data_IF_463065158490
#
_entry.id   IF_463065158490
#
_cell.length_a   1.000
_cell.length_b   1.000
_cell.length_c   1.000
_cell.angle_alpha   90.00
_cell.angle_beta   90.00
_cell.angle_gamma   90.00
#
_symmetry.space_group_name_H-M   'P 1'
#
loop_
_entity.id
_entity.type
_entity.pdbx_description
1 polymer ?
#
# COMPACT_ATOMS: atom_id res chain seq x y z
N UNK A 1 -8.43 1.07 19.50
CA UNK A 1 -8.13 0.81 18.13
C UNK A 1 -9.44 -0.05 17.69
N UNK A 2 -9.53 -0.25 16.36
CA UNK A 2 -10.57 -1.48 16.19
C UNK A 2 -10.31 -1.81 14.78
N UNK A 3 -9.93 -3.18 14.29
CA UNK A 3 -9.93 -4.00 12.75
C UNK A 3 -10.90 -4.03 11.98
N UNK A 4 -11.06 -2.88 10.44
CA UNK A 4 -12.16 -3.34 10.22
C UNK A 4 -11.64 -4.24 8.52
N UNK A 5 -11.99 -5.26 8.41
CA UNK A 5 -11.77 -6.35 7.69
C UNK A 5 -12.76 -6.19 5.88
N UNK A 6 -12.24 -6.01 5.09
CA UNK A 6 -12.77 -5.67 4.23
C UNK A 6 -12.81 -7.03 3.20
N UNK A 7 -13.83 -7.21 2.34
CA UNK A 7 -13.53 -7.71 0.95
C UNK A 7 -13.84 -7.31 -0.41
N UNK A 8 -12.77 -6.52 -0.55
CA UNK A 8 -12.52 -5.70 -1.91
C UNK A 8 -12.46 -6.59 -3.25
N UNK A 9 -12.43 -8.36 -3.52
CA UNK A 9 -12.79 -8.81 -4.77
C UNK A 9 -14.01 -8.25 -5.04
N UNK A 10 -15.32 -7.46 -4.34
CA UNK A 10 -16.58 -6.84 -5.01
C UNK A 10 -16.17 -5.90 -5.69
N UNK A 11 -14.93 -5.22 -5.43
CA UNK A 11 -15.08 -4.19 -6.10
C UNK A 11 -13.77 -4.00 -7.29
N UNK A 12 -13.02 -5.25 -7.41
CA UNK A 12 -11.82 -5.53 -8.11
C UNK A 12 -12.08 -4.99 -9.82
N UNK A 13 -11.67 -4.87 -10.63
CA UNK A 13 -11.91 -4.38 -11.96
C UNK A 13 -12.31 -5.59 -12.54
N UNK A 14 -11.84 -7.00 -12.76
CA UNK A 14 -12.07 -7.94 -12.91
C UNK A 14 -13.68 -8.68 -12.00
N UNK A 15 -14.46 -8.56 -11.08
CA UNK A 15 -15.26 -8.79 -10.34
C UNK A 15 -16.53 -8.96 -11.99
N UNK A 16 -17.58 -10.00 -11.58
CA UNK A 16 -18.52 -9.72 -12.74
C UNK A 16 -19.57 -8.76 -12.37
N UNK A 17 -19.51 -7.52 -13.14
CA UNK A 17 -20.26 -6.50 -12.89
C UNK A 17 -21.50 -6.44 -13.38
N UNK A 18 -21.60 -7.46 -14.60
CA UNK A 18 -23.15 -7.60 -14.71
C UNK A 18 -24.14 -8.63 -13.63
N UNK A 19 -23.27 -9.43 -12.70
CA UNK A 19 -24.21 -9.67 -12.10
C UNK A 19 -24.63 -8.70 -10.77
N UNK A 20 -25.72 -8.41 -10.95
CA UNK A 20 -26.72 -8.16 -9.82
C UNK A 20 -25.99 -8.44 -8.42
N UNK A 21 -25.81 -9.53 -8.21
CA UNK A 21 -25.82 -9.81 -7.03
C UNK A 21 -24.34 -9.13 -6.88
N UNK A 22 -23.47 -9.66 -7.40
CA UNK A 22 -22.05 -9.27 -7.16
C UNK A 22 -22.01 -7.45 -7.06
N UNK A 23 -23.33 -6.39 -7.56
CA UNK A 23 -22.63 -5.39 -7.90
C UNK A 23 -23.69 -4.73 -6.30
N UNK A 24 -24.86 -5.45 -5.85
CA UNK A 24 -25.34 -4.87 -4.72
C UNK A 24 -24.52 -5.35 -3.39
N UNK A 25 -23.52 -6.71 -3.25
CA UNK A 25 -22.92 -6.83 -2.24
C UNK A 25 -21.79 -5.38 -1.99
N UNK A 26 -21.33 -5.42 -3.60
CA UNK A 26 -20.10 -3.91 -3.54
C UNK A 26 -20.75 -3.16 -2.34
N UNK A 27 -21.93 -2.65 -3.10
CA UNK A 27 -22.73 -1.71 -2.84
C UNK A 27 -22.85 -1.47 -0.89
N UNK A 28 -23.44 -2.60 -0.60
CA UNK A 28 -24.22 -3.18 1.01
C UNK A 28 -23.09 -3.15 1.50
N UNK A 29 -21.57 -3.72 1.40
CA UNK A 29 -20.48 -3.48 1.87
C UNK A 29 -19.79 -1.78 2.12
N UNK A 30 -19.70 -0.85 1.05
CA UNK A 30 -19.60 0.44 1.01
C UNK A 30 -20.48 1.27 2.45
N UNK A 31 -21.99 1.29 2.21
CA UNK A 31 -22.93 1.15 3.12
C UNK A 31 -22.08 0.87 4.61
N UNK A 32 -22.07 -0.51 4.71
CA UNK A 32 -21.75 -0.72 6.17
C UNK A 32 -20.21 -0.45 6.67
N UNK A 33 -18.98 -0.19 5.67
CA UNK A 33 -18.15 0.53 5.75
C UNK A 33 -18.13 2.22 6.52
N UNK A 34 -18.81 2.91 5.63
CA UNK A 34 -18.97 4.09 6.25
C UNK A 34 -20.08 4.05 7.45
N UNK A 35 -21.05 3.24 7.97
CA UNK A 35 -21.51 3.34 9.15
C UNK A 35 -20.36 2.48 10.23
N UNK A 36 -19.63 1.44 10.07
CA UNK A 36 -18.48 0.97 10.68
C UNK A 36 -17.46 1.96 11.15
N UNK A 37 -16.98 3.19 10.04
CA UNK A 37 -16.26 4.49 10.10
C UNK A 37 -17.08 5.59 11.18
N UNK A 38 -17.86 5.73 10.96
CA UNK A 38 -19.17 6.46 11.14
C UNK A 38 -18.81 6.52 13.17
N UNK A 39 -19.43 4.97 13.45
CA UNK A 39 -19.36 4.68 14.90
C UNK A 39 -17.77 4.42 15.69
N UNK A 40 -16.67 4.41 14.54
CA UNK A 40 -15.93 4.17 15.34
C UNK A 40 -15.13 5.78 15.60
N UNK A 41 -15.52 6.57 14.86
CA UNK A 41 -15.45 8.14 15.11
C UNK A 41 -16.47 8.75 16.55
N UNK A 42 -17.32 8.69 16.36
CA UNK A 42 -18.30 8.97 17.42
C UNK A 42 -17.73 8.09 19.06
N UNK A 43 -16.92 6.94 18.63
CA UNK A 43 -16.44 6.14 19.94
C UNK A 43 -15.08 6.81 20.34
N UNK A 44 -14.83 7.54 19.57
CA UNK A 44 -12.89 8.17 19.81
C UNK A 44 -12.13 6.74 19.69
N UNK A 45 -12.68 5.79 18.70
CA UNK A 45 -11.23 5.12 17.89
C UNK A 45 -10.61 5.06 16.90
N UNK A 46 -9.68 4.57 17.14
CA UNK A 46 -8.84 4.63 16.05
C UNK A 46 -8.89 3.49 14.77
N UNK A 47 -8.99 3.52 13.59
CA UNK A 47 -9.06 2.25 12.80
C UNK A 47 -7.95 2.17 11.81
N UNK A 48 -7.76 0.65 11.92
CA UNK A 48 -7.19 -0.59 11.13
C UNK A 48 -7.59 -0.72 9.86
N UNK A 49 -7.47 -0.62 8.60
CA UNK A 49 -8.54 -1.47 7.50
C UNK A 49 -7.52 -2.04 7.09
N UNK A 50 -7.98 -3.49 6.71
CA UNK A 50 -7.24 -4.89 5.77
C UNK A 50 -7.96 -5.34 5.31
N UNK A 51 -7.39 -5.85 3.74
CA UNK A 51 -8.42 -6.93 3.14
C UNK A 51 -7.08 -7.04 2.00
N UNK A 52 -7.51 -8.14 0.91
CA UNK A 52 -6.37 -8.90 -0.23
C UNK A 52 -5.87 -7.99 -0.84
N UNK A 53 -6.92 -7.35 -1.54
CA UNK A 53 -6.52 -6.31 -2.84
C UNK A 53 -6.51 -5.04 -2.31
N UNK A 54 -5.46 -4.29 -2.51
CA UNK A 54 -5.50 -2.71 -2.39
C UNK A 54 -6.50 -1.95 -3.73
N UNK A 55 -6.51 -0.56 -3.20
CA UNK A 55 -6.75 0.25 -4.65
C UNK A 55 -5.30 0.61 -5.02
N UNK A 56 -5.28 1.54 -6.00
CA UNK A 56 -4.59 1.95 -6.70
C UNK A 56 -4.32 1.30 -8.10
N UNK A 57 -2.84 1.10 -8.87
CA UNK A 57 -2.74 0.56 -9.95
C UNK A 57 -1.81 -1.15 -10.04
N UNK A 58 -2.18 -1.90 -10.62
CA UNK A 58 -1.56 -3.04 -11.23
C UNK A 58 -1.06 -2.31 -12.01
N UNK A 59 0.77 -2.59 -11.55
CA UNK A 59 1.76 -2.04 -12.40
C UNK A 59 1.91 -3.20 -13.69
N UNK A 60 1.71 -4.23 -13.50
CA UNK A 60 1.93 -5.19 -14.09
C UNK A 60 0.95 -5.36 -15.17
N UNK A 61 -0.48 -5.42 -14.64
CA UNK A 61 -1.25 -5.38 -16.06
C UNK A 61 -1.97 -4.12 -16.03
N UNK A 62 -1.72 -2.84 -15.77
CA UNK A 62 -1.13 -1.55 -16.62
C UNK A 62 -2.91 -1.24 -16.21
N UNK A 63 -3.47 -1.64 -15.00
CA UNK A 63 -4.99 -1.26 -15.28
C UNK A 63 -5.55 -0.98 -13.64
N UNK A 64 -6.16 -0.33 -13.36
CA UNK A 64 -6.41 -0.34 -11.76
C UNK A 64 -6.95 -1.38 -10.68
N UNK A 65 -6.09 -2.06 -9.95
CA UNK A 65 -6.93 -2.99 -8.90
C UNK A 65 -8.78 -2.75 -9.01
N UNK A 66 -9.03 -1.79 -8.46
CA UNK A 66 -10.38 -1.53 -8.42
C UNK A 66 -11.42 -0.88 -9.63
N UNK A 67 -12.26 -1.34 -9.74
CA UNK A 67 -13.27 -0.15 -10.38
C UNK A 67 -13.20 1.25 -10.00
N UNK A 68 -12.94 1.99 -11.03
CA UNK A 68 -12.39 3.74 -10.34
C UNK A 68 -13.69 4.05 -9.55
N UNK A 69 -15.07 3.96 -9.92
CA UNK A 69 -16.26 4.45 -8.94
C UNK A 69 -16.22 4.02 -7.91
N UNK A 70 -15.96 2.43 -7.19
CA UNK A 70 -15.22 1.99 -6.04
C UNK A 70 -13.97 2.55 -5.37
N UNK A 71 -12.85 2.95 -6.07
CA UNK A 71 -11.73 3.52 -6.06
C UNK A 71 -11.95 5.07 -5.24
N UNK A 72 -12.67 5.68 -5.69
CA UNK A 72 -13.05 7.34 -5.79
C UNK A 72 -14.37 7.34 -4.30
N UNK A 73 -15.34 5.89 -4.00
CA UNK A 73 -15.56 6.10 -3.03
C UNK A 73 -14.98 5.88 -1.53
N UNK A 74 -13.92 5.26 -2.01
CA UNK A 74 -13.08 4.16 -0.97
C UNK A 74 -12.41 5.45 -0.26
N UNK A 75 -11.50 6.43 -1.46
CA UNK A 75 -10.70 7.16 -1.21
C UNK A 75 -11.92 9.01 0.18
N UNK A 76 -12.85 8.96 -0.72
CA UNK A 76 -13.44 10.00 -0.60
C UNK A 76 -13.95 9.73 1.32
N UNK A 77 -14.00 7.94 1.63
CA UNK A 77 -13.87 7.90 2.68
C UNK A 77 -12.76 8.00 3.48
N UNK A 78 -11.93 7.37 3.33
CA UNK A 78 -10.25 7.19 4.25
C UNK A 78 -9.97 8.16 4.15
N UNK A 79 -9.74 9.07 2.99
CA UNK A 79 -8.61 10.32 3.06
C UNK A 79 -9.55 11.49 3.21
N UNK A 80 -11.01 11.70 2.64
CA UNK A 80 -12.03 12.60 3.48
C UNK A 80 -12.42 12.67 4.26
N UNK A 81 -13.88 12.02 4.78
CA UNK A 81 -14.49 11.81 5.62
C UNK A 81 -14.17 11.62 6.83
N UNK A 82 -13.67 10.62 7.15
CA UNK A 82 -13.04 9.66 8.22
C UNK A 82 -11.35 10.14 8.73
N UNK A 83 -10.68 10.63 7.30
CA UNK A 83 -9.22 10.68 7.68
C UNK A 83 -8.58 10.81 9.07
N UNK A 84 -8.68 11.44 10.15
CA UNK A 84 -8.49 11.28 11.31
C UNK A 84 -8.34 10.19 12.15
N UNK A 85 -9.34 9.67 11.92
CA UNK A 85 -9.07 8.06 12.38
C UNK A 85 -9.03 6.63 12.05
N UNK A 86 -8.63 7.49 10.60
CA UNK A 86 -7.39 5.90 9.80
C UNK A 86 -6.31 6.10 10.76
N UNK A 87 -6.08 5.21 11.21
CA UNK A 87 -4.12 4.65 11.90
C UNK A 87 -3.52 3.96 10.61
N UNK A 88 -3.90 3.21 9.71
CA UNK A 88 -3.20 2.70 8.76
C UNK A 88 -4.15 1.57 7.81
N UNK A 89 -3.56 0.96 6.85
CA UNK A 89 -4.46 -0.09 5.86
C UNK A 89 -3.06 -1.07 5.43
N UNK A 90 -3.96 -2.14 5.51
CA UNK A 90 -3.10 -2.87 5.16
C UNK A 90 -3.66 -3.88 4.38
N UNK A 91 -2.70 -4.46 2.91
CA UNK A 91 -3.22 -5.33 2.30
C UNK A 91 -1.62 -6.11 1.57
N UNK A 92 -2.24 -7.13 0.59
CA UNK A 92 -1.36 -7.95 -0.07
C UNK A 92 -2.02 -7.89 -1.59
N UNK A 93 -2.07 -8.52 -1.93
CA UNK A 93 -2.46 -9.11 -3.55
C UNK A 93 -1.45 -9.41 -4.54
N UNK A 94 -0.64 -8.30 -4.12
CA UNK A 94 0.97 -7.95 -5.13
C UNK A 94 1.84 -8.61 -4.67
N UNK A 95 2.35 -9.51 -3.76
CA UNK A 95 3.44 -10.71 -3.82
C UNK A 95 4.56 -9.67 -3.15
N UNK A 96 4.29 -8.30 -3.24
CA UNK A 96 5.49 -7.31 -3.65
C UNK A 96 5.07 -6.74 -2.10
N UNK A 97 6.79 -6.07 -1.29
CA UNK A 97 6.72 -5.34 0.00
C UNK A 97 6.64 -3.90 -1.00
N UNK A 98 5.53 -3.03 -0.44
CA UNK A 98 5.56 -2.11 -1.53
C UNK A 98 4.54 -1.17 -0.66
N UNK A 99 4.53 0.48 -0.84
CA UNK A 99 3.99 1.33 -0.01
C UNK A 99 2.73 1.92 -1.53
N UNK A 100 1.38 2.42 -0.71
CA UNK A 100 0.97 3.16 -1.48
C UNK A 100 0.15 4.50 -0.52
N UNK A 101 0.16 5.46 -1.39
CA UNK A 101 -0.43 7.01 -0.70
C UNK A 101 -1.53 7.07 -1.56
N UNK A 102 -2.45 7.46 -0.74
CA UNK A 102 -4.17 7.26 -1.19
C UNK A 102 -4.78 9.46 -1.35
N UNK A 103 -4.48 10.18 -2.07
CA UNK A 103 -4.72 11.37 -2.48
C UNK A 103 -5.83 11.54 -2.81
N UNK A 104 -6.60 12.69 -2.57
CA UNK A 104 -8.26 12.88 -3.03
C UNK A 104 -8.25 13.91 -4.08
N UNK A 105 -6.89 14.93 -3.76
CA UNK A 105 -6.79 15.95 -5.10
C UNK A 105 -4.85 15.95 -5.18
N UNK A 106 -4.49 16.84 -6.13
CA UNK A 106 -3.33 17.26 -6.22
C UNK A 106 -2.22 18.48 -5.08
N UNK A 107 -3.42 18.44 -4.23
CA UNK A 107 -2.64 19.07 -2.89
C UNK A 107 -1.76 18.74 -2.01
N UNK A 108 -2.19 17.41 -1.91
CA UNK A 108 -1.19 16.61 -0.70
C UNK A 108 -1.49 17.18 0.33
N UNK A 109 -2.67 18.21 0.60
CA UNK A 109 -3.22 17.95 1.90
C UNK A 109 -4.19 17.25 2.75
N UNK A 110 -4.90 16.61 2.23
CA UNK A 110 -5.26 14.98 2.79
C UNK A 110 -4.22 14.25 2.50
N UNK A 111 -3.98 12.66 3.22
CA UNK A 111 -2.87 11.74 2.24
C UNK A 111 -3.33 10.70 3.53
N UNK A 112 -4.02 9.44 2.98
CA UNK A 112 -3.84 8.18 3.93
C UNK A 112 -2.84 7.50 3.33
N UNK A 113 -2.22 6.38 3.80
CA UNK A 113 -1.19 5.75 3.47
C UNK A 113 -1.57 3.70 3.55
N UNK A 114 -1.30 2.87 2.14
CA UNK A 114 -1.46 1.12 2.77
C UNK A 114 0.11 0.87 2.81
N UNK A 115 -0.24 0.08 3.62
CA UNK A 115 1.40 -0.76 3.35
C UNK A 115 1.02 -2.20 2.74
N UNK A 116 1.31 -2.60 1.80
CA UNK A 116 1.44 -4.24 1.11
C UNK A 116 2.37 -4.95 1.77
N UNK A 117 1.55 -5.88 2.07
CA UNK A 117 2.85 -6.71 2.62
C UNK A 117 3.08 -7.94 1.47
N UNK A 118 4.00 -8.57 1.36
CA UNK A 118 4.50 -9.64 0.22
C UNK A 118 3.95 -10.93 0.70
N UNK A 119 4.16 -12.14 0.06
CA UNK A 119 3.35 -13.21 0.43
C UNK A 119 4.61 -14.25 0.83
N UNK A 120 3.64 -15.25 1.45
CA UNK A 120 4.49 -16.21 1.59
C UNK A 120 4.73 -17.70 0.30
N UNK A 121 3.77 -17.10 -0.56
CA UNK A 121 4.26 -17.72 -1.83
C UNK A 121 5.28 -17.39 -2.80
N UNK A 122 6.65 -18.14 -3.01
CA UNK A 122 7.39 -17.32 -3.84
C UNK A 122 7.18 -17.18 -5.48
N UNK A 123 5.95 -17.57 -5.76
CA UNK A 123 5.03 -17.38 -7.01
C UNK A 123 5.56 -15.48 -7.13
N UNK A 124 5.69 -15.35 -7.87
CA UNK A 124 5.86 -13.76 -8.82
C UNK A 124 7.34 -13.27 -8.08
N UNK A 125 8.57 -13.95 -8.29
CA UNK A 125 9.77 -13.71 -8.11
C UNK A 125 10.48 -13.07 -6.92
N UNK A 126 9.42 -13.25 -5.93
CA UNK A 126 9.72 -12.66 -4.34
C UNK A 126 10.13 -13.87 -3.57
N UNK A 127 10.80 -13.59 -2.49
CA UNK A 127 11.25 -14.84 -1.46
C UNK A 127 10.15 -14.69 -0.76
N UNK A 128 9.56 -15.74 0.23
CA UNK A 128 8.43 -15.94 1.22
C UNK A 128 8.90 -14.84 2.00
N UNK A 129 8.23 -14.19 2.59
CA UNK A 129 8.09 -12.98 3.56
C UNK A 129 7.10 -12.99 4.52
N UNK A 130 7.27 -12.19 5.97
CA UNK A 130 6.58 -12.21 6.24
C UNK A 130 6.79 -10.55 7.79
N UNK A 131 5.97 -9.63 8.05
CA UNK A 131 6.22 -8.79 8.73
C UNK A 131 5.84 -8.89 10.14
N UNK A 132 6.07 -7.96 11.23
CA UNK A 132 5.35 -7.89 12.40
C UNK A 132 5.65 -6.76 13.19
N UNK A 133 4.43 -5.76 13.09
CA UNK A 133 3.86 -4.51 12.84
C UNK A 133 4.05 -4.47 14.57
N UNK A 134 4.24 -3.20 14.79
CA UNK A 134 4.40 -2.76 16.34
C UNK A 134 3.64 -1.60 16.27
N UNK A 135 2.65 -1.64 17.43
CA UNK A 135 1.60 -0.57 17.63
C UNK A 135 1.54 0.15 18.88
N UNK A 136 1.51 1.12 19.16
CA UNK A 136 1.55 2.06 20.17
C UNK A 136 0.19 1.68 20.81
N UNK A 137 -0.23 1.37 21.83
CA UNK A 137 -1.11 1.56 22.51
C UNK A 137 -2.19 2.34 22.88
N UNK A 138 -1.40 3.85 23.33
CA UNK A 138 -1.75 4.75 23.94
C UNK A 138 -1.67 6.03 23.17
N UNK A 139 -1.13 5.99 21.53
CA UNK A 139 -1.79 7.15 20.66
C UNK A 139 -2.50 6.31 19.75
N UNK A 140 -2.64 4.91 19.41
CA UNK A 140 -3.47 3.74 18.54
C UNK A 140 -2.83 4.19 17.38
N UNK A 141 -1.62 4.12 17.39
CA UNK A 141 -1.15 4.12 16.27
C UNK A 141 -0.03 3.28 15.87
N UNK A 142 -0.29 2.71 13.87
CA UNK A 142 1.18 1.90 13.76
C UNK A 142 2.80 3.12 13.74
N UNK A 143 3.86 2.51 14.21
CA UNK A 143 5.25 2.81 14.64
C UNK A 143 6.01 2.26 14.04
N UNK A 144 6.21 1.37 13.72
CA UNK A 144 7.12 0.43 12.81
C UNK A 144 6.94 -1.11 12.53
N UNK A 145 7.84 -1.47 11.92
CA UNK A 145 7.83 -3.22 11.49
C UNK A 145 8.42 -3.90 11.31
N UNK A 146 9.19 -5.02 11.48
CA UNK A 146 10.32 -5.78 11.21
C UNK A 146 9.87 -6.06 10.10
N UNK A 147 10.69 -6.26 8.75
CA UNK A 147 10.49 -7.43 7.43
C UNK A 147 10.83 -8.78 8.02
N UNK A 148 10.64 -9.48 7.70
CA UNK A 148 11.31 -11.06 7.46
C UNK A 148 11.60 -12.03 6.17
N UNK A 149 12.49 -12.61 5.85
CA UNK A 149 12.37 -13.31 4.43
C UNK A 149 12.82 -14.57 4.48
N UNK A 150 12.72 -15.69 3.68
CA UNK A 150 13.00 -16.89 3.52
C UNK A 150 14.09 -17.04 2.09
N UNK A 151 15.75 -16.89 2.14
CA UNK A 151 16.20 -17.29 0.83
C UNK A 151 16.35 -18.33 0.45
N UNK A 152 15.62 -18.07 -0.81
CA UNK A 152 15.11 -19.52 -1.52
C UNK A 152 16.82 -19.57 -2.71
N UNK A 153 17.57 -18.76 -2.78
CA UNK A 153 19.04 -19.30 -3.50
C UNK A 153 19.35 -20.82 -3.52
N UNK A 154 19.42 -21.20 -4.13
CA UNK A 154 19.54 -22.89 -4.25
C UNK A 154 21.33 -23.10 -3.80
N UNK A 155 22.08 -21.92 -3.89
CA UNK A 155 23.45 -21.99 -2.95
C UNK A 155 23.21 -21.76 -1.50
N UNK A 156 21.96 -22.06 -1.01
CA UNK A 156 21.97 -21.95 0.66
C UNK A 156 21.07 -23.19 0.53
N UNK A 157 21.81 -24.68 1.18
CA UNK A 157 21.03 -25.91 1.42
C UNK A 157 20.00 -25.73 2.00
N UNK A 158 19.77 -25.12 2.98
CA UNK A 158 18.90 -24.92 4.35
C UNK A 158 18.05 -23.94 3.92
N UNK A 159 17.15 -23.62 3.81
CA UNK A 159 16.26 -22.10 3.84
C UNK A 159 15.82 -21.98 5.17
N UNK A 160 16.14 -20.82 5.84
CA UNK A 160 16.03 -20.28 6.84
C UNK A 160 15.32 -19.15 7.21
N UNK A 161 14.56 -18.69 8.22
CA UNK A 161 13.99 -16.85 8.03
C UNK A 161 15.39 -15.94 8.78
N UNK A 162 15.13 -14.93 7.90
CA UNK A 162 16.09 -14.23 8.39
C UNK A 162 15.60 -12.73 8.64
N UNK A 163 16.15 -11.60 9.32
CA UNK A 163 15.40 -10.05 9.19
C UNK A 163 15.85 -9.55 7.92
N UNK A 164 15.09 -8.92 7.17
CA UNK A 164 15.42 -8.49 6.29
C UNK A 164 15.51 -6.69 6.58
N UNK A 165 14.76 -6.15 6.93
CA UNK A 165 14.98 -4.64 8.08
C UNK A 165 14.33 -4.78 8.80
N UNK A 166 14.57 -3.70 9.53
CA UNK A 166 13.36 -2.65 10.33
C UNK A 166 12.78 -1.34 9.50
N UNK A 167 11.51 -1.06 9.53
CA UNK A 167 11.47 0.09 8.88
C UNK A 167 11.79 1.34 9.11
N UNK A 168 11.75 1.74 10.28
CA UNK A 168 12.48 3.12 10.83
C UNK A 168 13.73 3.02 10.23
N UNK A 169 14.62 1.92 10.64
CA UNK A 169 16.09 2.46 10.14
C UNK A 169 16.29 2.43 8.23
N UNK A 170 15.74 1.95 7.99
CA UNK A 170 15.90 0.80 6.39
C UNK A 170 15.38 3.10 5.88
N UNK A 171 14.44 3.00 6.52
CA UNK A 171 13.54 4.34 6.17
C UNK A 171 13.81 5.90 6.94
N UNK A 172 14.56 6.16 7.05
CA UNK A 172 14.88 7.04 8.27
C UNK A 172 13.63 8.56 8.28
N UNK A 173 13.38 8.87 9.32
CA UNK A 173 12.46 10.27 9.34
C UNK A 173 12.54 10.51 10.81
N UNK A 174 12.20 12.04 10.60
CA UNK A 174 12.20 12.66 12.14
C UNK A 174 10.34 12.76 12.66
N UNK A 175 9.60 12.15 11.62
CA UNK A 175 8.58 11.63 11.85
C UNK A 175 8.61 10.04 12.89
N UNK A 176 8.11 10.06 14.04
CA UNK A 176 8.27 8.86 15.12
C UNK A 176 7.23 7.65 14.65
N UNK A 177 5.98 8.17 14.05
CA UNK A 177 5.13 7.56 13.47
C UNK A 177 5.14 6.65 12.47
N UNK A 178 4.42 5.64 11.91
CA UNK A 178 4.57 5.18 10.35
C UNK A 178 3.19 6.12 9.46
N UNK A 179 3.37 7.08 9.17
CA UNK A 179 1.92 7.61 8.96
C UNK A 179 2.12 8.21 6.94
N UNK A 180 1.36 8.75 6.46
CA UNK A 180 1.14 9.09 5.37
C UNK A 180 2.46 10.09 5.26
N UNK A 181 2.62 10.88 5.62
CA UNK A 181 3.74 12.05 5.58
C UNK A 181 5.05 11.41 5.35
N UNK A 182 5.29 10.06 6.15
CA UNK A 182 6.70 9.24 6.33
C UNK A 182 6.75 8.65 4.66
N UNK A 183 5.29 8.11 4.46
CA UNK A 183 5.70 7.26 3.31
C UNK A 183 5.84 8.19 2.20
N UNK A 184 5.10 9.64 2.29
CA UNK A 184 5.28 10.91 1.35
C UNK A 184 6.81 10.79 1.09
N UNK A 185 7.93 11.19 2.26
CA UNK A 185 9.24 11.46 2.39
C UNK A 185 9.93 10.42 1.77
N UNK A 186 9.74 9.13 2.00
CA UNK A 186 9.59 7.93 1.02
C UNK A 186 9.74 7.80 -0.40
N UNK A 187 8.56 8.54 -0.47
CA UNK A 187 8.58 8.44 -2.13
C UNK A 187 9.34 9.70 -2.69
N UNK A 188 8.85 10.86 -2.55
CA UNK A 188 10.06 11.67 -3.03
C UNK A 188 11.56 11.36 -2.85
N UNK A 189 11.98 10.53 -2.03
CA UNK A 189 13.61 10.24 -1.86
C UNK A 189 13.82 8.91 -3.20
N UNK A 190 12.43 8.29 -4.13
CA UNK A 190 12.45 7.69 -4.21
C UNK A 190 13.20 8.56 -5.72
N UNK A 191 13.18 9.39 -6.30
CA UNK A 191 13.35 10.70 -6.97
C UNK A 191 14.23 11.45 -7.08
N UNK A 192 14.97 11.23 -5.93
CA UNK A 192 16.40 11.80 -5.74
C UNK A 192 17.38 11.09 -6.23
N UNK A 193 17.69 11.96 -7.68
CA UNK A 193 18.78 11.66 -8.08
C UNK A 193 20.44 11.39 -7.55
N UNK A 194 20.61 12.04 -6.72
CA UNK A 194 22.00 12.23 -5.61
C UNK A 194 21.94 10.93 -5.35
N UNK A 195 20.61 10.39 -5.12
CA UNK A 195 20.88 8.79 -3.59
C UNK A 195 20.22 7.72 -4.86
N UNK A 196 21.08 7.49 -6.08
CA UNK A 196 20.69 6.35 -6.78
C UNK A 196 21.16 4.85 -5.70
N UNK A 197 21.32 4.95 -4.64
CA UNK A 197 21.69 3.65 -4.06
C UNK A 197 20.53 3.63 -3.38
N UNK A 198 19.95 4.62 -2.66
CA UNK A 198 18.33 4.59 -2.28
C UNK A 198 17.24 4.27 -2.80
N UNK A 199 16.96 4.17 -4.13
CA UNK A 199 15.76 3.77 -5.36
C UNK A 199 16.59 2.02 -5.21
N UNK A 200 18.52 1.81 -5.56
CA UNK A 200 18.19 0.12 -5.66
C UNK A 200 18.19 -0.66 -4.89
N UNK A 201 18.20 -0.29 -3.69
CA UNK A 201 17.69 -0.76 -2.46
C UNK A 201 16.09 -1.13 -1.86
N UNK A 202 15.70 -0.01 -2.15
CA UNK A 202 13.92 -0.25 -2.41
C UNK A 202 13.20 -0.88 -3.64
N UNK A 203 13.90 -0.70 -4.51
CA UNK A 203 13.71 -1.85 -5.98
C UNK A 203 14.10 -3.30 -5.22
N UNK A 204 15.39 -3.51 -5.04
CA UNK A 204 15.75 -4.99 -4.47
C UNK A 204 14.42 -5.20 -3.13
N UNK A 205 14.51 -4.50 -2.32
CA UNK A 205 13.47 -5.11 -1.13
C UNK A 205 12.01 -5.20 -1.38
N UNK A 206 12.02 -4.02 -2.18
CA UNK A 206 10.16 -4.57 -3.51
C UNK A 206 9.89 -5.87 -3.52
N UNK A 207 11.06 -6.89 -4.39
CA UNK A 207 11.24 -7.78 -4.72
C UNK A 207 11.74 -8.53 -3.60
N UNK A 208 11.51 -8.49 -2.13
CA UNK A 208 12.31 -9.40 -0.97
C UNK A 208 13.57 -10.22 -1.21
N UNK A 209 14.53 -9.10 -1.83
CA UNK A 209 16.19 -9.79 -1.93
C UNK A 209 15.71 -10.72 -2.95
N UNK A 210 15.05 -11.30 -3.82
CA UNK A 210 14.90 -12.01 -4.85
C UNK A 210 15.44 -11.14 -6.24
N UNK A 211 15.93 -11.39 -6.84
CA UNK A 211 16.64 -10.95 -8.27
C UNK A 211 15.51 -9.65 -8.76
N UNK A 212 15.79 -8.71 -9.10
CA UNK A 212 14.98 -7.77 -9.53
C UNK A 212 14.06 -7.71 -10.46
N UNK A 213 12.84 -7.78 -10.74
CA UNK A 213 12.30 -7.60 -12.14
C UNK A 213 12.57 -5.92 -12.27
N UNK A 214 12.92 -5.74 -13.63
CA UNK A 214 13.44 -4.48 -13.65
C UNK A 214 12.15 -3.28 -13.80
N UNK A 215 12.20 -2.09 -13.17
CA UNK A 215 10.74 -1.44 -13.05
C UNK A 215 11.57 0.00 -13.40
N UNK A 216 11.09 0.64 -14.76
CA UNK A 216 11.73 1.84 -14.42
C UNK A 216 11.30 2.55 -12.84
N UNK A 217 12.09 3.75 -12.62
CA UNK A 217 11.78 4.20 -11.43
C UNK A 217 10.72 5.46 -11.38
N UNK A 218 10.19 5.82 -12.39
CA UNK A 218 9.20 6.66 -12.92
C UNK A 218 7.39 5.56 -12.47
N UNK A 219 7.37 4.17 -12.94
CA UNK A 219 6.60 3.80 -12.68
C UNK A 219 6.04 3.27 -11.17
N UNK A 220 7.27 2.77 -10.38
CA UNK A 220 7.16 3.12 -9.22
C UNK A 220 7.11 3.77 -8.13
N UNK A 221 7.52 4.85 -8.75
CA UNK A 221 7.12 6.12 -8.24
C UNK A 221 5.67 6.68 -8.01
N UNK A 222 5.52 6.84 -9.13
CA UNK A 222 3.81 7.35 -9.87
C UNK A 222 3.13 6.17 -8.56
N UNK A 223 3.15 4.64 -9.23
CA UNK A 223 1.81 4.18 -8.43
C UNK A 223 2.41 3.94 -7.21
N UNK A 224 3.65 4.66 -6.34
CA UNK A 224 3.00 4.22 -4.79
C UNK A 224 2.57 5.63 -5.01
N UNK A 225 2.00 6.73 -5.48
CA UNK A 225 2.19 8.43 -5.33
C UNK A 225 0.44 8.33 -5.53
N UNK A 226 0.08 7.52 -7.04
CA UNK A 226 -1.32 7.97 -7.40
C UNK A 226 -2.10 6.40 -7.20
N UNK A 227 -3.44 6.78 -6.93
CA UNK A 227 -4.61 5.88 -6.60
C UNK A 227 -5.22 5.90 -7.98
N UNK A 228 -5.03 7.20 -8.58
CA UNK A 228 -6.21 7.13 -9.77
C UNK A 228 -5.67 7.02 -11.20
N UNK A 229 -5.86 6.14 -12.23
CA UNK A 229 -5.14 5.74 -13.08
C UNK A 229 -4.53 7.23 -14.06
N UNK A 230 -5.89 7.79 -13.99
CA UNK A 230 -5.34 9.37 -14.83
C UNK A 230 -4.41 9.75 -14.56
N UNK A 231 -4.31 9.77 -12.72
CA UNK A 231 -2.92 11.24 -12.24
C UNK A 231 -1.47 9.88 -12.34
N UNK A 232 -1.96 8.69 -12.04
CA UNK A 232 -0.77 7.63 -12.17
C UNK A 232 0.09 7.91 -13.98
N UNK A 233 -0.77 7.95 -15.16
CA UNK A 233 -0.40 8.03 -16.28
C UNK A 233 -0.06 9.32 -16.70
N UNK A 234 -0.30 10.40 -16.51
CA UNK A 234 0.20 11.53 -15.92
C UNK A 234 1.50 11.67 -15.46
N UNK A 235 1.71 11.50 -14.39
CA UNK A 235 2.64 11.45 -13.50
C UNK A 235 3.84 10.81 -14.41
N UNK A 236 3.48 9.57 -15.10
CA UNK A 236 4.36 8.70 -15.75
C UNK A 236 5.01 9.27 -17.29
N UNK A 237 4.08 9.74 -17.59
CA UNK A 237 4.22 11.09 -18.93
C UNK A 237 5.49 12.22 -18.56
N UNK A 238 4.81 13.02 -17.47
CA UNK A 238 5.63 14.34 -16.79
C UNK A 238 6.73 13.65 -16.51
N UNK A 239 7.61 12.55 -15.99
CA UNK A 239 8.83 12.07 -15.70
C UNK A 239 9.06 11.31 -16.80
N UNK A 240 8.46 10.97 -18.30
CA UNK A 240 9.42 10.31 -19.05
C UNK A 240 10.10 11.72 -19.89
N UNK A 241 9.70 12.84 -19.77
CA UNK A 241 9.86 14.19 -20.43
C UNK A 241 11.06 15.27 -19.79
N UNK A 242 11.09 14.53 -18.50
CA UNK A 242 11.92 15.40 -17.14
C UNK A 242 13.35 14.54 -16.81
N UNK A 243 13.56 13.25 -17.76
CA UNK A 243 14.63 12.42 -17.38
C UNK A 243 15.04 11.86 -18.56
#
# INVERSE_FOLDING_TARGET
MVLIVLNTIYWHYRSNRDDPYVNKTALEQFLWLETQLETAEEQGKKVLITSHSPPGMDIDEHEPYWLPSHTKHYVELVVGKYHTIIAGQLFGHMHKDDFRLQLLDSSDIKKSFALIAPSLSPDFNSNPAFRVMSLDKQVLALVDYNQYYMDLDPAFPIPVWQMDYTFSNKYPSTNKFLNADRIDELNQELLNKGNGLFWKAYALSRQVNFWPDYYPRAILYCAMRYVFKQDYEQCILKLRFSY
#
